data_IF_032305125625
#
_entry.id   IF_032305125625
#
_cell.length_a   1.000
_cell.length_b   1.000
_cell.length_c   1.000
_cell.angle_alpha   90.00
_cell.angle_beta   90.00
_cell.angle_gamma   90.00
#
_symmetry.space_group_name_H-M   'P 1'
#
loop_
_entity.id
_entity.type
_entity.pdbx_description
1 polymer ?
#
# COMPACT_ATOMS: atom_id res chain seq x y z
N UNK A 1 -30.90 -29.73 4.32
CA UNK A 1 -31.01 -28.27 4.74
C UNK A 1 -30.10 -27.75 4.05
N UNK A 2 -30.36 -26.55 2.91
CA UNK A 2 -29.65 -25.92 2.08
C UNK A 2 -29.10 -24.73 2.75
N UNK A 3 -28.04 -24.06 3.05
CA UNK A 3 -28.02 -23.02 3.22
C UNK A 3 -28.13 -21.95 2.92
N UNK A 4 -29.12 -20.39 2.22
CA UNK A 4 -29.35 -19.98 1.20
C UNK A 4 -27.82 -19.28 0.88
N UNK A 5 -27.28 -19.43 -0.44
CA UNK A 5 -26.05 -18.70 -0.54
C UNK A 5 -26.31 -17.18 -0.44
N UNK A 6 -26.19 -16.21 0.66
CA UNK A 6 -26.45 -14.79 0.98
C UNK A 6 -25.14 -14.13 0.41
N UNK A 7 -25.63 -12.82 -0.14
CA UNK A 7 -24.58 -11.88 -1.12
C UNK A 7 -23.05 -12.03 -0.14
N UNK A 8 -22.08 -12.10 -0.95
CA UNK A 8 -21.03 -11.59 0.34
C UNK A 8 -21.08 -10.82 0.68
N UNK A 9 -21.14 -10.97 2.36
CA UNK A 9 -21.45 -9.66 3.33
C UNK A 9 -20.28 -8.78 3.22
N UNK A 10 -20.26 -7.39 2.81
CA UNK A 10 -19.40 -6.35 2.51
C UNK A 10 -19.12 -6.38 3.75
N UNK A 11 -17.78 -6.58 3.80
CA UNK A 11 -16.78 -6.44 5.07
C UNK A 11 -16.54 -5.21 5.26
N UNK A 12 -17.02 -4.37 6.71
CA UNK A 12 -16.58 -3.39 6.84
C UNK A 12 -15.22 -3.03 6.99
N UNK A 13 -14.22 -1.94 6.75
CA UNK A 13 -13.12 -1.70 6.52
C UNK A 13 -12.06 -2.24 8.26
N UNK A 14 -12.82 -1.52 9.06
CA UNK A 14 -12.27 -2.06 10.52
C UNK A 14 -12.81 -2.92 11.14
N UNK A 15 -13.31 -4.12 10.15
CA UNK A 15 -13.09 -5.57 10.23
C UNK A 15 -12.41 -6.35 9.38
N UNK A 16 -11.72 -5.85 8.33
CA UNK A 16 -10.67 -6.84 7.84
C UNK A 16 -9.71 -6.86 8.27
N UNK A 17 -9.37 -8.34 7.69
CA UNK A 17 -7.70 -8.18 8.48
C UNK A 17 -6.88 -7.72 7.44
N UNK A 18 -5.68 -7.76 8.05
CA UNK A 18 -4.33 -6.83 7.72
C UNK A 18 -3.08 -7.69 8.60
N UNK A 19 -2.32 -7.69 7.66
CA UNK A 19 -0.80 -8.49 8.09
C UNK A 19 0.29 -8.26 7.45
N UNK A 20 1.44 -8.45 8.07
CA UNK A 20 2.90 -7.21 7.69
C UNK A 20 2.92 -6.77 8.78
N UNK A 21 4.21 -7.44 9.04
CA UNK A 21 5.66 -6.04 10.37
C UNK A 21 6.06 -6.81 11.38
N UNK A 22 6.70 -6.05 12.50
CA UNK A 22 7.20 -7.18 13.38
C UNK A 22 6.99 -7.99 13.63
N UNK A 23 5.44 -7.96 13.89
CA UNK A 23 4.71 -9.28 14.87
C UNK A 23 3.80 -10.04 14.40
N UNK A 24 4.19 -10.13 12.86
CA UNK A 24 3.17 -10.77 11.47
C UNK A 24 4.94 -11.15 10.62
N UNK A 25 4.11 -10.93 9.55
CA UNK A 25 5.12 -11.61 8.32
C UNK A 25 6.13 -10.44 7.91
N UNK A 26 7.39 -10.52 8.79
CA UNK A 26 8.21 -9.57 8.95
C UNK A 26 8.77 -8.66 7.87
N UNK A 27 8.67 -9.92 5.87
CA UNK A 27 9.15 -9.09 4.93
C UNK A 27 8.28 -7.49 4.39
N UNK A 28 7.17 -7.50 5.20
CA UNK A 28 6.52 -6.90 4.74
C UNK A 28 6.40 -5.73 5.91
N UNK A 29 6.04 -4.11 5.17
CA UNK A 29 5.68 -3.29 6.16
C UNK A 29 4.48 -3.63 6.79
N UNK A 30 4.03 -2.69 8.17
CA UNK A 30 2.52 -2.69 9.04
C UNK A 30 2.36 -2.86 7.91
N UNK A 31 1.12 -4.06 8.08
CA UNK A 31 -0.48 -4.06 7.41
C UNK A 31 0.18 -4.35 5.78
N UNK A 32 1.06 -4.04 5.04
CA UNK A 32 1.27 -3.80 3.51
C UNK A 32 1.15 -5.75 2.94
N UNK A 33 1.20 -6.72 3.37
CA UNK A 33 0.56 -7.76 3.10
C UNK A 33 -0.73 -8.04 2.87
N UNK A 34 -0.53 -8.29 1.25
CA UNK A 34 -2.26 -8.38 0.64
C UNK A 34 -2.39 -7.18 0.32
N UNK A 35 -4.16 -7.33 -0.26
CA UNK A 35 -4.46 -6.39 -1.07
C UNK A 35 -4.20 -4.40 -0.77
N UNK A 36 -4.19 -4.06 -1.25
CA UNK A 36 -3.68 -2.29 -1.27
C UNK A 36 -3.91 -1.71 -2.59
N UNK A 37 -3.97 -0.55 -2.51
CA UNK A 37 -4.32 0.48 -3.37
C UNK A 37 -3.06 1.61 -3.67
N UNK A 38 -2.67 2.30 -4.59
CA UNK A 38 -2.02 3.64 -4.70
C UNK A 38 -2.66 4.46 -4.65
N UNK A 39 -2.55 5.30 -3.88
CA UNK A 39 -3.25 6.83 -3.68
C UNK A 39 -2.76 8.21 -4.28
N UNK A 40 -3.35 8.79 -5.07
CA UNK A 40 -2.20 9.96 -5.14
C UNK A 40 -3.88 11.30 -5.82
N UNK A 41 -2.80 12.54 -4.83
CA UNK A 41 -3.79 13.84 -4.95
C UNK A 41 -4.55 14.13 -6.76
N UNK A 42 -5.27 14.38 -7.44
CA UNK A 42 -5.99 14.26 -8.16
C UNK A 42 -5.11 15.79 -9.01
N UNK A 43 -4.68 16.50 -8.42
CA UNK A 43 -3.73 17.90 -8.64
C UNK A 43 -2.48 17.52 -9.75
N UNK A 44 -2.03 16.38 -8.72
CA UNK A 44 -0.95 15.64 -9.15
C UNK A 44 -0.76 14.95 -10.81
N UNK A 45 -2.08 14.80 -10.72
CA UNK A 45 -2.54 13.73 -12.47
C UNK A 45 -3.20 14.84 -13.34
N UNK A 46 -3.57 16.14 -12.78
CA UNK A 46 -4.15 16.97 -14.07
C UNK A 46 -3.14 18.14 -14.17
N UNK A 47 -1.76 18.86 -13.20
CA UNK A 47 -0.99 19.85 -13.23
C UNK A 47 0.07 19.47 -13.69
N UNK A 48 0.88 19.92 -13.82
CA UNK A 48 2.65 19.39 -14.06
C UNK A 48 3.34 19.30 -13.11
N UNK A 49 4.62 19.05 -12.82
CA UNK A 49 5.43 18.81 -11.94
C UNK A 49 6.43 20.13 -12.34
N UNK A 50 6.38 20.54 -13.65
CA UNK A 50 7.72 21.30 -13.59
C UNK A 50 6.99 22.13 -14.80
N UNK A 51 7.36 23.58 -14.66
CA UNK A 51 7.12 24.75 -15.55
C UNK A 51 6.44 24.43 -16.66
N UNK A 52 7.73 23.81 -17.23
CA UNK A 52 7.92 23.16 -18.73
C UNK A 52 6.99 22.06 -19.05
N UNK A 53 6.62 21.14 -18.18
CA UNK A 53 5.93 19.72 -18.54
C UNK A 53 4.68 19.79 -18.79
N UNK A 54 4.38 18.64 -18.81
CA UNK A 54 2.46 18.55 -19.32
C UNK A 54 2.33 17.85 -17.99
N UNK A 55 0.93 18.05 -17.94
CA UNK A 55 0.36 17.45 -17.11
C UNK A 55 0.03 16.09 -17.62
N UNK A 56 0.34 15.04 -16.42
CA UNK A 56 0.02 13.59 -16.63
C UNK A 56 -1.02 12.76 -17.51
N UNK A 57 -2.40 13.40 -16.88
CA UNK A 57 -3.84 13.17 -17.34
C UNK A 57 -4.35 14.34 -18.09
N UNK A 58 -5.95 14.14 -18.41
CA UNK A 58 -6.23 15.14 -18.78
C UNK A 58 -7.74 15.42 -17.70
N UNK A 59 -8.54 15.90 -17.80
CA UNK A 59 -9.96 15.97 -16.94
C UNK A 59 -10.81 14.86 -17.54
N UNK A 60 -10.66 15.01 -18.80
CA UNK A 60 -11.95 13.68 -19.13
C UNK A 60 -11.54 11.92 -18.94
N UNK A 61 -9.74 11.74 -18.99
CA UNK A 61 -9.79 10.83 -18.61
C UNK A 61 -9.76 10.24 -17.50
N UNK A 62 -9.68 11.50 -16.04
CA UNK A 62 -10.24 11.17 -14.62
C UNK A 62 -11.66 10.82 -14.91
N UNK A 63 -12.40 11.50 -15.33
CA UNK A 63 -14.01 10.83 -15.39
C UNK A 63 -14.29 9.95 -16.35
N UNK A 64 -13.49 9.74 -16.87
CA UNK A 64 -13.74 8.12 -17.85
C UNK A 64 -12.89 6.73 -16.90
N UNK A 65 -12.36 7.33 -16.00
CA UNK A 65 -11.33 6.32 -15.21
C UNK A 65 -9.98 5.69 -16.28
N UNK A 66 -9.73 6.51 -17.20
CA UNK A 66 -9.04 6.10 -18.04
C UNK A 66 -7.70 6.39 -18.03
N UNK A 67 -7.42 7.46 -17.09
CA UNK A 67 -6.37 8.10 -16.57
C UNK A 67 -4.91 6.36 -16.75
N UNK A 68 -4.09 6.90 -17.24
CA UNK A 68 -2.64 6.00 -17.13
C UNK A 68 -1.58 6.49 -16.26
N UNK A 69 -1.72 7.12 -14.79
CA UNK A 69 -1.24 7.04 -14.04
C UNK A 69 0.20 6.49 -14.02
N UNK A 70 0.78 5.60 -14.47
CA UNK A 70 2.14 4.94 -14.66
C UNK A 70 3.15 5.69 -14.05
N UNK A 71 2.87 6.78 -15.47
CA UNK A 71 4.45 7.84 -15.29
C UNK A 71 4.76 8.07 -14.16
N UNK A 72 3.70 8.76 -13.00
CA UNK A 72 3.70 8.93 -11.76
C UNK A 72 4.76 8.29 -10.69
N UNK A 73 4.95 7.11 -10.95
CA UNK A 73 5.64 6.25 -10.51
C UNK A 73 7.36 6.57 -9.93
N UNK A 74 7.80 7.00 -11.19
CA UNK A 74 9.45 7.71 -11.66
C UNK A 74 9.42 8.34 -11.07
N UNK A 75 8.41 9.26 -10.98
CA UNK A 75 8.73 11.04 -9.96
C UNK A 75 8.64 10.91 -8.48
N UNK A 76 8.63 10.07 -7.87
CA UNK A 76 7.90 9.55 -6.73
C UNK A 76 6.49 10.01 -6.37
N UNK A 77 5.54 10.17 -7.03
CA UNK A 77 4.13 10.38 -7.23
C UNK A 77 3.70 9.69 -6.21
N UNK A 78 3.49 8.48 -5.95
CA UNK A 78 2.96 7.72 -5.01
C UNK A 78 3.97 7.47 -3.59
N UNK A 79 2.86 7.72 -2.29
CA UNK A 79 3.71 7.16 -1.38
C UNK A 79 3.53 5.59 -1.01
N UNK A 80 3.69 5.28 0.21
CA UNK A 80 3.10 3.67 0.72
C UNK A 80 2.03 3.31 0.54
N UNK A 81 2.09 2.44 -0.18
CA UNK A 81 0.18 1.52 -0.47
C UNK A 81 -0.52 2.08 0.48
N UNK A 82 -2.15 1.71 -0.10
CA UNK A 82 -2.67 1.76 1.51
C UNK A 82 -3.35 0.56 1.31
N UNK A 83 -3.39 0.14 2.37
CA UNK A 83 -3.80 -1.31 2.78
C UNK A 83 -5.20 -1.63 2.71
N UNK A 84 -5.38 -2.05 2.31
CA UNK A 84 -7.36 -2.71 1.93
C UNK A 84 -8.05 -3.16 2.84
N UNK A 85 -6.89 -4.03 3.11
CA UNK A 85 -7.49 -5.47 3.93
C UNK A 85 -8.37 -6.50 3.48
N UNK A 86 -8.18 -7.98 3.70
CA UNK A 86 -9.24 -8.30 2.98
C UNK A 86 -10.44 -9.28 4.30
N UNK A 87 -11.10 -10.14 4.09
CA UNK A 87 -12.59 -10.43 4.23
C UNK A 87 -11.72 -12.33 5.00
N UNK A 88 -10.47 -12.98 4.59
CA UNK A 88 -9.56 -13.68 4.82
C UNK A 88 -8.04 -13.69 5.53
N UNK A 89 -7.16 -14.10 6.44
CA UNK A 89 -5.79 -14.21 6.46
C UNK A 89 -5.83 -15.74 7.05
N UNK A 90 -4.27 -15.68 6.16
CA UNK A 90 -3.62 -17.42 6.69
C UNK A 90 -2.31 -16.66 6.67
N UNK A 91 -1.59 -16.59 8.39
CA UNK A 91 -0.43 -16.64 8.54
C UNK A 91 0.52 -17.81 9.10
N UNK A 92 1.79 -17.63 9.34
CA UNK A 92 2.40 -18.38 10.38
C UNK A 92 4.20 -17.74 10.24
N UNK A 93 5.04 -18.86 11.10
CA UNK A 93 6.20 -18.86 10.58
C UNK A 93 6.93 -19.54 11.42
N UNK A 94 8.02 -19.92 11.19
CA UNK A 94 9.04 -20.58 12.13
C UNK A 94 10.42 -19.85 12.15
N UNK A 95 10.43 -20.13 13.96
CA UNK A 95 11.82 -19.37 13.91
C UNK A 95 12.77 -20.26 14.97
N UNK A 96 13.98 -19.87 14.76
CA UNK A 96 15.37 -20.49 15.60
C UNK A 96 15.91 -19.70 16.65
N UNK A 97 15.91 -19.92 17.76
CA UNK A 97 16.75 -18.86 18.10
C UNK A 97 17.91 -19.15 19.16
N UNK A 98 19.07 -18.27 19.00
CA UNK A 98 20.39 -19.22 19.50
C UNK A 98 20.62 -18.02 20.26
N UNK A 99 21.28 -18.55 21.11
CA UNK A 99 22.08 -17.77 22.21
C UNK A 99 23.39 -17.52 21.86
N UNK A 100 23.85 -16.18 21.64
CA UNK A 100 25.38 -15.72 21.48
C UNK A 100 26.23 -15.47 22.41
N UNK A 101 25.87 -14.30 23.79
CA UNK A 101 26.17 -13.87 24.74
C UNK A 101 25.55 -13.85 25.44
N UNK A 102 25.82 -13.39 26.73
CA UNK A 102 25.43 -13.16 27.66
C UNK A 102 24.41 -11.42 27.54
N UNK A 103 22.84 -12.14 27.64
CA UNK A 103 22.46 -11.07 26.68
C UNK A 103 21.79 -10.35 25.80
N UNK A 104 22.43 -11.70 24.80
CA UNK A 104 22.22 -11.64 23.51
C UNK A 104 22.31 -12.64 22.22
N UNK A 105 21.15 -12.94 21.95
CA UNK A 105 20.45 -13.87 20.93
C UNK A 105 20.25 -13.37 18.95
N UNK A 106 20.50 -14.50 18.98
CA UNK A 106 20.63 -14.65 17.27
C UNK A 106 19.27 -15.08 16.83
N UNK A 107 18.56 -15.20 15.76
CA UNK A 107 17.27 -15.64 15.31
C UNK A 107 17.45 -15.84 13.95
N UNK A 108 17.24 -16.82 13.53
CA UNK A 108 17.01 -17.43 11.77
C UNK A 108 15.09 -17.57 11.93
N UNK A 109 14.61 -17.06 10.83
CA UNK A 109 13.40 -17.35 10.60
C UNK A 109 12.67 -17.20 9.64
N UNK A 110 11.77 -17.59 9.09
CA UNK A 110 10.65 -17.77 7.69
C UNK A 110 9.78 -17.81 7.82
N UNK A 111 8.99 -16.55 7.71
CA UNK A 111 7.51 -16.30 8.04
C UNK A 111 6.41 -16.43 6.62
N UNK A 112 5.36 -16.92 6.54
CA UNK A 112 4.91 -17.00 5.39
C UNK A 112 3.13 -16.58 6.03
N UNK A 113 2.61 -16.28 4.80
CA UNK A 113 1.18 -15.43 4.75
C UNK A 113 0.59 -14.53 3.60
N UNK A 114 -1.03 -14.83 3.30
CA UNK A 114 -1.26 -14.09 2.38
C UNK A 114 -2.83 -13.61 3.24
N UNK A 115 -3.63 -12.28 2.56
CA UNK A 115 -4.86 -12.29 2.54
C UNK A 115 -5.80 -12.67 1.19
N UNK A 116 -6.70 -12.96 1.68
CA UNK A 116 -7.78 -12.27 0.40
C UNK A 116 -8.65 -10.91 0.47
N UNK A 117 -9.16 -10.54 -0.38
CA UNK A 117 -10.34 -9.69 -0.62
C UNK A 117 -11.53 -10.20 -0.30
N UNK A 118 -11.76 -11.42 -0.53
CA UNK A 118 -13.41 -12.10 -0.59
C UNK A 118 -12.47 -13.41 -0.40
N UNK A 119 -13.49 -13.69 0.57
CA UNK A 119 -13.68 -15.49 0.74
C UNK A 119 -14.36 -16.45 -0.40
N UNK A 120 -13.46 -17.38 -0.78
CA UNK A 120 -14.03 -17.72 -2.04
C UNK A 120 -13.79 -17.38 -3.05
N UNK A 121 -12.63 -16.58 -2.99
CA UNK A 121 -11.80 -16.30 -4.60
C UNK A 121 -11.41 -17.58 -5.36
N UNK A 122 -11.80 -17.88 -5.95
CA UNK A 122 -11.09 -19.25 -6.76
C UNK A 122 -9.85 -19.18 -7.26
N UNK A 123 -9.23 -17.64 -7.09
CA UNK A 123 -7.93 -17.96 -7.51
C UNK A 123 -7.26 -17.90 -6.29
N UNK A 124 -6.51 -19.42 -5.96
CA UNK A 124 -5.21 -19.74 -5.12
C UNK A 124 -3.78 -19.18 -5.86
N UNK A 125 -4.02 -18.03 -5.43
CA UNK A 125 -2.59 -17.74 -5.96
C UNK A 125 -1.29 -18.04 -4.39
N UNK A 126 -0.15 -17.80 -4.74
CA UNK A 126 1.05 -18.54 -4.09
C UNK A 126 0.49 -17.84 -2.54
N UNK A 127 1.02 -18.58 -1.44
CA UNK A 127 1.52 -17.88 0.11
C UNK A 127 2.63 -16.83 -0.72
N UNK A 128 2.71 -15.79 0.37
CA UNK A 128 4.34 -14.70 0.59
C UNK A 128 4.91 -15.80 1.49
N UNK A 129 6.25 -16.00 1.26
CA UNK A 129 7.33 -16.49 2.50
C UNK A 129 8.54 -15.49 2.29
N UNK A 130 8.53 -15.06 3.60
CA UNK A 130 9.87 -13.84 3.99
C UNK A 130 11.10 -14.53 4.63
N UNK A 131 12.36 -15.33 4.77
CA UNK A 131 13.40 -15.31 5.19
C UNK A 131 13.77 -14.09 5.81
N UNK A 132 14.20 -14.37 7.23
CA UNK A 132 15.37 -13.29 7.70
C UNK A 132 16.09 -14.00 8.78
N UNK A 133 16.58 -12.96 9.25
CA UNK A 133 17.32 -12.88 10.35
C UNK A 133 17.60 -11.66 11.19
N UNK A 134 17.52 -11.90 12.87
CA UNK A 134 17.37 -11.49 13.71
C UNK A 134 18.24 -11.09 14.87
N UNK A 135 18.15 -10.52 15.33
CA UNK A 135 19.04 -10.17 16.79
C UNK A 135 18.34 -9.62 17.80
N UNK A 136 18.67 -9.94 18.94
CA UNK A 136 17.73 -9.41 20.27
C UNK A 136 18.44 -9.46 21.08
N UNK A 137 18.63 -7.92 21.67
CA UNK A 137 19.58 -7.60 23.26
C UNK A 137 18.22 -7.80 24.50
N UNK A 138 18.53 -8.69 25.79
CA UNK A 138 17.71 -8.88 26.66
C UNK A 138 17.55 -7.93 27.96
N UNK A 139 17.38 -6.71 27.68
CA UNK A 139 17.03 -5.37 28.52
C UNK A 139 16.14 -5.49 29.66
N UNK A 140 16.32 -4.77 30.40
CA UNK A 140 15.58 -4.88 31.65
C UNK A 140 13.77 -4.86 31.66
N UNK A 141 13.90 -4.11 30.49
CA UNK A 141 12.57 -3.85 30.38
C UNK A 141 11.48 -4.79 29.29
N UNK A 142 12.45 -5.60 29.10
CA UNK A 142 12.13 -6.81 27.78
C UNK A 142 13.15 -6.80 26.34
N UNK A 143 12.95 -7.96 25.65
CA UNK A 143 14.15 -8.00 24.84
C UNK A 143 14.30 -7.19 23.68
N UNK A 144 14.64 -6.16 23.34
CA UNK A 144 15.01 -5.47 21.80
C UNK A 144 15.16 -5.91 20.86
N UNK A 145 13.94 -5.98 19.68
CA UNK A 145 14.90 -6.95 18.67
C UNK A 145 15.07 -6.07 17.68
N UNK A 146 16.34 -6.31 16.84
CA UNK A 146 16.29 -6.07 15.01
C UNK A 146 16.08 -7.29 13.83
N UNK A 147 15.36 -7.01 13.37
CA UNK A 147 15.19 -7.92 12.42
C UNK A 147 15.29 -7.33 11.16
N UNK A 148 15.66 -7.97 10.51
CA UNK A 148 15.69 -7.96 8.58
C UNK A 148 15.25 -9.27 8.09
N UNK A 149 13.80 -9.05 7.14
CA UNK A 149 13.59 -10.25 6.38
C UNK A 149 13.29 -9.56 5.08
N UNK A 150 13.29 -10.42 4.03
CA UNK A 150 13.52 -10.26 2.66
C UNK A 150 12.05 -11.38 2.06
N UNK A 151 11.80 -10.24 0.83
CA UNK A 151 10.54 -10.32 0.46
C UNK A 151 10.62 -10.71 -1.13
N UNK A 152 10.60 -11.93 -1.72
CA UNK A 152 10.66 -12.66 -2.92
C UNK A 152 9.89 -11.54 -3.79
N UNK A 153 8.35 -11.05 -3.24
CA UNK A 153 7.42 -10.33 -3.82
C UNK A 153 7.94 -8.82 -4.39
N UNK A 154 7.88 -8.98 -5.82
CA UNK A 154 8.56 -7.90 -7.09
C UNK A 154 7.77 -7.07 -7.10
N UNK A 155 7.66 -6.79 -8.59
CA UNK A 155 6.24 -5.59 -9.30
C UNK A 155 4.90 -6.21 -8.98
N UNK A 156 3.66 -4.96 -8.02
CA UNK A 156 2.75 -5.67 -8.50
C UNK A 156 1.77 -4.84 -9.34
N UNK A 157 0.70 -5.18 -10.01
CA UNK A 157 -0.34 -4.20 -10.48
C UNK A 157 -1.05 -3.69 -9.62
N UNK A 158 -1.15 -2.44 -9.14
CA UNK A 158 -1.28 -1.92 -8.18
C UNK A 158 -2.92 -0.79 -8.53
N UNK A 159 -4.20 -0.92 -8.38
CA UNK A 159 -4.84 -0.21 -9.09
C UNK A 159 -4.39 1.42 -7.78
N UNK A 160 -5.03 2.48 -8.76
CA UNK A 160 -4.68 3.77 -8.49
C UNK A 160 -6.21 5.10 -7.79
N UNK A 161 -6.23 4.99 -6.70
CA UNK A 161 -7.15 5.84 -6.11
C UNK A 161 -7.02 7.08 -6.22
N UNK A 162 -8.06 7.61 -6.79
CA UNK A 162 -7.93 9.45 -6.65
C UNK A 162 -9.11 10.06 -6.37
N UNK A 163 -9.74 11.25 -6.42
CA UNK A 163 -10.91 12.01 -5.91
C UNK A 163 -11.48 11.88 -7.23
N UNK A 164 -12.61 11.47 -7.70
CA UNK A 164 -13.55 11.97 -9.07
C UNK A 164 -13.48 13.53 -8.55
N UNK A 165 -13.97 14.06 -10.06
CA UNK A 165 -13.84 15.44 -10.59
C UNK A 165 -15.29 15.77 -11.00
N UNK A 166 -15.59 17.35 -11.27
CA UNK A 166 -16.32 17.77 -12.05
C UNK A 166 -16.24 18.89 -12.97
N UNK A 167 -16.85 19.58 -13.72
CA UNK A 167 -16.44 20.88 -13.70
C UNK A 167 -17.09 22.03 -12.83
N UNK A 168 -16.09 23.32 -13.08
CA UNK A 168 -16.20 24.26 -11.72
C UNK A 168 -17.83 24.83 -12.57
N UNK A 169 -18.84 24.94 -11.23
CA UNK A 169 -20.31 25.62 -11.66
C UNK A 169 -19.92 26.50 -10.69
N UNK A 170 -20.15 27.77 -10.61
CA UNK A 170 -20.62 28.66 -9.96
C UNK A 170 -21.95 28.75 -9.47
N UNK A 171 -23.17 28.51 -10.21
CA UNK A 171 -24.77 28.43 -10.25
C UNK A 171 -24.54 27.32 -8.90
N UNK A 172 -23.78 26.45 -8.91
CA UNK A 172 -24.49 25.25 -7.51
C UNK A 172 -23.32 25.49 -6.61
N UNK A 173 -22.98 26.74 -6.34
CA UNK A 173 -22.49 27.14 -4.51
C UNK A 173 -20.81 26.80 -4.66
N UNK A 174 -20.48 26.65 -5.75
CA UNK A 174 -18.59 26.23 -6.02
C UNK A 174 -18.19 28.02 -6.03
N UNK A 175 -16.79 27.98 -5.24
CA UNK A 175 -16.01 29.33 -5.01
C UNK A 175 -14.76 28.76 -5.89
N UNK A 176 -14.06 30.22 -5.90
CA UNK A 176 -13.01 30.11 -6.37
C UNK A 176 -11.87 29.15 -5.71
N UNK A 177 -11.87 28.93 -4.66
CA UNK A 177 -11.18 28.22 -3.34
C UNK A 177 -11.55 26.59 -3.92
N UNK A 178 -12.18 26.55 -4.47
CA UNK A 178 -12.56 25.17 -4.79
C UNK A 178 -12.24 24.28 -6.23
N UNK A 179 -11.43 25.46 -6.99
CA UNK A 179 -11.02 24.98 -7.84
C UNK A 179 -9.65 24.25 -8.10
N UNK A 180 -9.09 22.98 -8.29
CA UNK A 180 -8.07 21.96 -8.35
C UNK A 180 -6.70 22.87 -9.05
N UNK A 181 -5.96 23.15 -8.21
CA UNK A 181 -4.43 24.26 -8.00
C UNK A 181 -3.23 23.20 -7.43
N UNK A 182 -2.25 23.57 -7.64
CA UNK A 182 -1.17 23.29 -7.09
C UNK A 182 0.08 24.08 -8.30
N UNK A 183 0.44 24.55 -6.78
CA UNK A 183 2.08 25.13 -7.01
C UNK A 183 3.27 24.47 -7.25
N UNK A 184 3.76 25.14 -8.95
CA UNK A 184 4.52 24.74 -9.96
C UNK A 184 6.20 25.41 -9.86
N UNK A 185 7.26 25.25 -9.62
CA UNK A 185 8.54 26.27 -9.52
C UNK A 185 8.00 27.80 -8.85
N UNK A 186 6.74 28.00 -8.01
CA UNK A 186 6.61 29.46 -7.44
C UNK A 186 5.39 29.74 -8.03
N UNK A 187 5.16 29.14 -9.48
CA UNK A 187 3.44 29.56 -9.62
C UNK A 187 2.18 28.65 -9.56
N UNK A 188 1.35 29.06 -9.05
CA UNK A 188 0.02 28.15 -8.82
C UNK A 188 -0.40 28.02 -10.37
N UNK A 189 -0.62 26.92 -10.70
CA UNK A 189 -1.63 26.19 -11.90
C UNK A 189 -2.98 26.16 -11.15
N UNK A 190 -3.86 26.10 -12.41
CA UNK A 190 -5.28 25.82 -12.01
C UNK A 190 -5.67 25.62 -13.38
N UNK A 191 -7.07 25.12 -12.68
CA UNK A 191 -7.91 24.73 -13.53
C UNK A 191 -9.55 24.49 -13.06
N UNK A 192 -10.58 24.73 -13.99
CA UNK A 192 -11.75 25.45 -13.73
C UNK A 192 -12.58 23.60 -13.63
N UNK A 193 -12.33 22.81 -12.73
CA UNK A 193 -12.52 21.75 -11.88
C UNK A 193 -12.49 21.28 -10.63
N UNK A 194 -13.49 20.86 -9.72
CA UNK A 194 -13.61 21.04 -8.78
C UNK A 194 -13.67 19.47 -8.16
N UNK A 195 -13.04 19.06 -6.58
CA UNK A 195 -13.79 17.50 -6.61
C UNK A 195 -15.18 17.03 -6.20
N UNK A 196 -14.99 15.99 -6.26
CA UNK A 196 -16.29 15.15 -5.80
C UNK A 196 -16.07 14.33 -4.51
N UNK A 197 -16.60 14.39 -3.59
CA UNK A 197 -16.88 13.43 -2.38
C UNK A 197 -16.91 11.87 -3.06
N UNK A 198 -16.81 11.37 -4.33
CA UNK A 198 -16.25 10.22 -4.82
C UNK A 198 -15.22 9.85 -5.04
N UNK A 199 -14.70 8.79 -4.66
CA UNK A 199 -13.51 8.16 -5.13
C UNK A 199 -13.44 7.64 -6.66
N UNK A 200 -12.51 7.86 -7.40
CA UNK A 200 -12.33 7.59 -8.97
C UNK A 200 -10.89 6.19 -9.03
N UNK A 201 -11.42 4.86 -9.24
CA UNK A 201 -10.27 4.15 -9.54
C UNK A 201 -10.49 3.93 -11.21
N UNK A 202 -8.43 4.05 -11.13
CA UNK A 202 -8.30 4.64 -12.35
C UNK A 202 -8.15 2.85 -12.76
N UNK A 203 -7.98 2.87 -14.13
CA UNK A 203 -7.33 1.79 -14.96
C UNK A 203 -6.96 2.69 -16.20
N UNK A 204 -5.56 2.15 -16.99
CA UNK A 204 -4.46 1.09 -16.29
C UNK A 204 -4.20 0.48 -14.34
N UNK A 205 -4.08 -0.60 -14.28
CA UNK A 205 -3.18 -0.20 -13.22
C UNK A 205 -2.47 -0.44 -13.18
N UNK A 206 -1.56 0.27 -11.60
CA UNK A 206 0.09 0.75 -12.09
C UNK A 206 1.35 -0.21 -11.75
N UNK A 207 2.39 -0.76 -12.20
CA UNK A 207 3.01 -1.87 -11.51
C UNK A 207 4.11 -0.80 -10.91
N UNK A 208 3.86 -1.55 -9.46
CA UNK A 208 4.70 -0.93 -8.39
C UNK A 208 5.50 -2.06 -7.54
N UNK A 209 6.57 -1.29 -7.05
CA UNK A 209 7.51 -2.36 -6.01
C UNK A 209 8.78 -2.26 -6.57
N UNK A 210 9.79 -3.36 -5.88
CA UNK A 210 10.97 -3.28 -6.17
C UNK A 210 11.07 -3.99 -7.83
N UNK A 211 12.11 -3.95 -8.52
CA UNK A 211 12.46 -4.32 -9.78
C UNK A 211 12.38 -5.92 -9.11
N UNK A 212 12.41 -6.69 -10.29
CA UNK A 212 13.60 -8.14 -10.58
C UNK A 212 14.82 -8.46 -10.09
N UNK A 213 14.79 -8.99 -9.07
CA UNK A 213 16.34 -9.90 -9.25
C UNK A 213 16.32 -9.56 -7.71
N UNK A 214 17.82 -9.93 -6.84
CA UNK A 214 18.17 -8.99 -6.13
C UNK A 214 18.40 -8.06 -5.47
N UNK A 215 18.27 -7.17 -5.06
CA UNK A 215 18.10 -5.66 -4.36
C UNK A 215 17.91 -5.40 -3.08
N UNK A 216 18.50 -4.19 -2.36
CA UNK A 216 17.81 -3.40 -1.25
C UNK A 216 16.48 -3.65 -1.26
N UNK A 217 16.06 -3.18 -2.16
CA UNK A 217 14.18 -2.76 -1.87
C UNK A 217 13.35 -3.70 -1.63
N UNK A 218 14.07 -5.17 -1.68
CA UNK A 218 13.05 -6.13 -1.02
C UNK A 218 13.83 -6.13 0.45
N UNK A 219 14.25 -5.90 0.96
CA UNK A 219 14.60 -5.78 2.50
C UNK A 219 14.25 -5.07 3.41
N UNK A 220 13.13 -5.61 4.62
CA UNK A 220 11.82 -4.78 5.18
C UNK A 220 13.35 -5.33 6.53
N UNK A 221 13.35 -4.08 7.19
CA UNK A 221 13.80 -3.65 8.80
C UNK A 221 12.96 -3.93 9.69
N UNK A 222 12.68 -4.02 10.63
CA UNK A 222 11.86 -3.97 11.85
C UNK A 222 12.43 -3.79 13.37
N UNK A 223 12.14 -2.98 14.14
CA UNK A 223 12.98 -2.58 15.37
C UNK A 223 11.28 -2.53 16.30
N UNK A 224 11.64 -3.65 17.68
CA UNK A 224 10.74 -3.77 18.41
C UNK A 224 11.20 -3.44 20.10
N UNK A 225 10.58 -3.28 21.12
CA UNK A 225 10.68 -3.45 22.32
C UNK A 225 9.53 -3.93 23.15
N UNK A 226 10.38 -4.74 24.18
CA UNK A 226 8.51 -5.25 25.10
C UNK A 226 7.70 -6.47 24.61
N UNK A 227 8.53 -6.94 23.42
CA UNK A 227 7.44 -8.04 23.26
C UNK A 227 7.88 -9.41 23.19
N UNK A 228 7.59 -10.12 24.59
CA UNK A 228 7.80 -11.21 24.48
C UNK A 228 6.56 -12.05 23.21
N UNK A 229 7.00 -12.92 22.33
CA UNK A 229 5.92 -13.92 22.19
C UNK A 229 6.55 -15.17 22.89
#
# INVERSE_FOLDING_TARGET
FGLPLGSVPIVHPQKRFYSGGANSVRGFAQGQLGPRVLTVDVSRLLLPSTPEGAAPCQPLEIELLTCDAGPLRNEGGYGTPRPTGGSMVVEGGLEYRLPVKARMEAAFFADFGRIWAEAGSEHVSAFEITPGLGLRYLSPIGPIRLDVAYRFLGIEALPVVTSQIRPYDPTRGDVETDKIRRSVGGVVEEIDFVLKDELAVLDPLVAYGPGGGFSFGHLQLHISIGQAF
#
